data_IF_259728480611
#
_entry.id   IF_259728480611
#
_cell.length_a   1.000
_cell.length_b   1.000
_cell.length_c   1.000
_cell.angle_alpha   90.00
_cell.angle_beta   90.00
_cell.angle_gamma   90.00
#
_symmetry.space_group_name_H-M   'P 1'
#
loop_
_entity.id
_entity.type
_entity.pdbx_description
1 polymer ?
#
# COMPACT_ATOMS: atom_id res chain seq x y z
N UNK A 1 36.21 -45.67 -48.44
CA UNK A 1 35.80 -45.84 -46.83
C UNK A 1 34.11 -46.23 -46.72
N UNK A 2 34.17 -47.25 -45.98
CA UNK A 2 32.50 -47.59 -45.63
C UNK A 2 31.79 -47.33 -45.06
N UNK A 3 30.41 -47.42 -46.10
CA UNK A 3 29.28 -47.14 -45.57
C UNK A 3 29.21 -46.76 -44.12
N UNK A 4 28.17 -45.62 -43.90
CA UNK A 4 27.64 -45.19 -42.34
C UNK A 4 26.29 -44.40 -43.00
N UNK A 5 25.51 -44.69 -43.51
CA UNK A 5 24.11 -44.64 -43.22
C UNK A 5 22.91 -45.35 -43.22
N UNK A 6 22.50 -45.83 -41.43
CA UNK A 6 22.16 -47.43 -41.37
C UNK A 6 20.54 -47.00 -41.67
N UNK A 7 19.63 -47.83 -42.23
CA UNK A 7 18.43 -47.85 -42.00
C UNK A 7 17.59 -47.29 -40.61
N UNK A 8 18.11 -46.50 -39.59
CA UNK A 8 17.92 -46.21 -38.26
C UNK A 8 17.49 -44.82 -38.61
N UNK A 9 18.11 -44.29 -39.51
CA UNK A 9 17.47 -42.61 -39.70
C UNK A 9 16.73 -42.80 -40.31
N UNK A 10 16.29 -43.31 -41.13
CA UNK A 10 14.91 -42.60 -41.68
C UNK A 10 13.34 -43.11 -41.00
N UNK A 11 13.58 -43.74 -39.87
CA UNK A 11 12.47 -44.02 -39.26
C UNK A 11 11.59 -42.40 -38.38
N UNK A 12 13.19 -41.83 -37.79
CA UNK A 12 12.83 -41.05 -37.02
C UNK A 12 12.18 -39.48 -37.62
N UNK A 13 12.10 -39.35 -38.84
CA UNK A 13 12.08 -38.01 -39.45
C UNK A 13 10.05 -38.65 -39.56
N UNK A 14 9.71 -39.50 -39.93
CA UNK A 14 7.94 -39.69 -40.28
C UNK A 14 7.42 -39.86 -38.93
N UNK A 15 7.93 -40.00 -37.32
CA UNK A 15 7.26 -39.94 -36.29
C UNK A 15 6.56 -38.47 -36.22
N UNK A 16 7.66 -37.33 -36.42
CA UNK A 16 7.49 -35.83 -35.86
C UNK A 16 6.18 -35.03 -36.81
N UNK A 17 5.76 -35.88 -37.98
CA UNK A 17 4.86 -35.65 -38.94
C UNK A 17 3.31 -36.10 -38.80
N UNK A 18 2.96 -37.03 -37.54
CA UNK A 18 1.54 -36.99 -37.96
C UNK A 18 1.25 -37.26 -36.07
N UNK A 19 1.15 -35.83 -35.80
CA UNK A 19 -0.02 -35.53 -34.50
C UNK A 19 -0.42 -33.89 -34.67
N UNK A 20 -0.82 -33.31 -35.65
CA UNK A 20 -1.56 -32.35 -35.77
C UNK A 20 -3.36 -32.98 -36.06
N UNK A 21 -3.48 -33.33 -35.28
CA UNK A 21 -5.01 -32.84 -35.27
C UNK A 21 -5.54 -32.43 -33.80
N UNK A 22 -6.43 -31.57 -34.33
CA UNK A 22 -7.19 -30.41 -33.19
C UNK A 22 -7.49 -31.09 -31.46
N UNK A 23 -6.63 -30.33 -31.23
CA UNK A 23 -6.85 -30.62 -29.75
C UNK A 23 -6.88 -29.00 -29.37
N UNK A 24 -7.80 -28.05 -29.23
CA UNK A 24 -7.45 -26.77 -28.45
C UNK A 24 -6.42 -26.99 -27.17
N UNK A 25 -5.03 -27.24 -26.99
CA UNK A 25 -5.01 -27.03 -25.31
C UNK A 25 -5.17 -26.04 -25.04
N UNK A 26 -6.39 -25.81 -24.22
CA UNK A 26 -6.11 -25.32 -22.82
C UNK A 26 -5.14 -25.03 -21.95
N UNK A 27 -3.85 -24.22 -22.23
CA UNK A 27 -3.36 -24.04 -21.32
C UNK A 27 -4.34 -23.37 -19.89
N UNK A 28 -4.31 -24.41 -19.10
CA UNK A 28 -4.55 -23.64 -17.89
C UNK A 28 -3.10 -22.89 -17.51
N UNK A 29 -3.31 -21.66 -17.22
CA UNK A 29 -2.17 -20.70 -16.99
C UNK A 29 -2.15 -21.30 -15.28
N UNK A 30 -1.27 -22.34 -14.85
CA UNK A 30 -0.77 -22.60 -13.90
C UNK A 30 -0.92 -21.20 -12.87
N UNK A 31 -1.56 -21.04 -11.91
CA UNK A 31 -1.57 -20.11 -10.68
C UNK A 31 0.02 -19.87 -10.19
N UNK A 32 0.13 -21.14 -10.11
CA UNK A 32 1.79 -21.18 -9.26
C UNK A 32 2.70 -21.05 -10.14
N UNK A 33 3.44 -19.68 -9.86
CA UNK A 33 4.64 -19.56 -10.75
C UNK A 33 5.71 -20.16 -9.49
N UNK A 34 6.70 -20.08 -10.12
CA UNK A 34 7.84 -20.78 -9.57
C UNK A 34 8.90 -19.36 -9.61
N UNK A 35 9.25 -19.07 -8.21
CA UNK A 35 10.00 -17.75 -7.61
C UNK A 35 11.23 -18.74 -7.45
N UNK A 36 11.90 -17.56 -7.44
CA UNK A 36 13.46 -18.43 -6.66
C UNK A 36 13.89 -17.10 -5.32
N UNK A 37 13.91 -17.78 -3.90
CA UNK A 37 13.38 -17.20 -2.93
C UNK A 37 15.12 -17.82 -1.74
N UNK A 38 15.49 -16.75 -0.69
CA UNK A 38 15.87 -17.41 0.35
C UNK A 38 15.41 -17.59 2.11
N UNK A 39 15.55 -18.74 2.08
CA UNK A 39 15.44 -18.67 3.77
C UNK A 39 16.03 -17.76 4.73
N UNK A 40 15.97 -17.04 5.54
CA UNK A 40 15.97 -16.48 6.60
C UNK A 40 16.04 -17.02 8.10
N UNK A 41 17.03 -18.16 8.59
CA UNK A 41 17.10 -18.35 9.81
C UNK A 41 16.98 -17.43 10.97
N UNK A 42 17.86 -16.72 10.41
CA UNK A 42 18.36 -15.69 11.74
C UNK A 42 17.12 -14.92 12.03
N UNK A 43 16.17 -14.49 11.14
CA UNK A 43 15.13 -13.40 11.30
C UNK A 43 14.06 -14.48 12.78
N UNK A 44 13.78 -13.50 13.97
CA UNK A 44 12.49 -13.69 14.93
C UNK A 44 11.51 -13.36 14.74
N UNK A 45 10.33 -13.55 14.92
CA UNK A 45 8.94 -13.31 14.60
C UNK A 45 8.96 -13.61 16.41
N UNK A 46 7.99 -11.97 16.71
CA UNK A 46 7.42 -11.86 18.08
C UNK A 46 5.94 -11.51 17.32
N UNK A 47 5.19 -12.03 18.63
CA UNK A 47 3.73 -11.44 18.80
C UNK A 47 3.43 -10.68 20.27
N UNK A 48 3.19 -10.19 20.36
CA UNK A 48 3.11 -9.44 22.06
C UNK A 48 4.48 -9.13 22.51
N UNK A 49 5.62 -9.08 21.89
CA UNK A 49 6.82 -9.29 22.89
C UNK A 49 7.35 -10.59 22.80
N UNK A 50 6.15 -11.71 22.67
CA UNK A 50 7.02 -13.39 22.75
C UNK A 50 7.26 -13.52 21.79
N UNK A 51 8.18 -14.72 21.59
CA UNK A 51 8.70 -15.15 20.38
C UNK A 51 8.13 -16.34 19.66
N UNK A 52 7.93 -16.33 18.62
CA UNK A 52 6.81 -17.42 17.71
C UNK A 52 7.38 -18.68 17.85
N UNK A 53 7.01 -19.58 18.54
CA UNK A 53 7.73 -20.78 18.06
C UNK A 53 7.25 -21.08 16.91
N UNK A 54 8.12 -21.32 15.01
CA UNK A 54 8.17 -21.90 13.82
C UNK A 54 8.22 -22.76 13.60
N UNK A 55 8.36 -24.13 14.92
CA UNK A 55 8.53 -25.54 14.61
C UNK A 55 6.73 -26.01 14.11
N UNK A 56 6.65 -26.85 12.97
CA UNK A 56 5.97 -27.89 12.98
C UNK A 56 6.07 -29.41 12.62
N UNK A 57 5.26 -30.31 12.66
CA UNK A 57 5.24 -31.32 12.31
C UNK A 57 5.96 -32.15 11.08
N UNK A 58 5.82 -30.90 10.11
CA UNK A 58 6.55 -31.22 8.66
C UNK A 58 7.79 -30.60 8.72
N UNK A 59 8.39 -30.13 10.00
CA UNK A 59 9.45 -29.62 10.12
C UNK A 59 9.08 -28.32 10.18
N UNK A 60 10.61 -26.33 10.59
CA UNK A 60 10.47 -25.49 11.02
C UNK A 60 10.28 -24.58 9.79
N UNK A 61 9.11 -23.39 9.91
CA UNK A 61 8.63 -22.94 9.21
C UNK A 61 9.48 -21.53 8.65
N UNK A 62 10.43 -21.57 8.55
CA UNK A 62 11.02 -20.41 9.08
C UNK A 62 10.72 -19.20 8.04
N UNK A 63 11.12 -17.60 8.06
CA UNK A 63 10.98 -16.87 7.19
C UNK A 63 11.39 -17.02 5.92
N UNK A 64 10.68 -16.41 4.98
CA UNK A 64 11.35 -16.45 3.74
C UNK A 64 11.40 -14.89 2.76
N UNK A 65 12.72 -15.08 2.86
CA UNK A 65 12.98 -13.48 2.27
C UNK A 65 12.69 -13.22 0.74
N UNK A 66 12.12 -12.92 -0.35
CA UNK A 66 11.35 -12.63 -1.56
C UNK A 66 11.28 -10.97 -1.83
N UNK A 67 11.96 -10.71 -3.15
CA UNK A 67 12.58 -9.34 -3.29
C UNK A 67 12.27 -8.37 -2.32
N UNK A 68 13.16 -8.33 -1.47
CA UNK A 68 13.79 -7.82 -0.41
C UNK A 68 12.58 -7.43 0.46
N UNK A 69 11.57 -8.16 0.73
CA UNK A 69 10.54 -9.02 1.63
C UNK A 69 10.72 -9.71 2.89
N UNK A 70 10.05 -9.65 4.17
CA UNK A 70 10.17 -10.89 4.83
C UNK A 70 8.90 -11.37 4.68
N UNK A 71 8.85 -12.47 4.37
CA UNK A 71 7.21 -13.15 4.48
C UNK A 71 7.34 -14.31 5.36
N UNK A 72 6.57 -14.38 6.67
CA UNK A 72 6.63 -14.84 7.77
C UNK A 72 5.30 -16.28 7.37
N UNK A 73 4.97 -17.35 8.54
CA UNK A 73 3.94 -18.27 8.28
C UNK A 73 3.05 -17.44 9.32
N UNK A 74 1.96 -17.42 8.18
CA UNK A 74 0.64 -17.26 8.86
C UNK A 74 0.01 -18.07 10.20
N UNK A 75 0.61 -19.39 9.71
CA UNK A 75 -0.18 -20.48 10.84
C UNK A 75 0.55 -20.38 12.07
N UNK A 76 2.03 -20.38 11.91
CA UNK A 76 2.78 -20.23 13.28
C UNK A 76 2.28 -18.29 14.23
N UNK A 77 2.03 -17.84 13.21
CA UNK A 77 1.37 -15.89 13.99
C UNK A 77 0.36 -16.16 14.21
N UNK A 78 -0.88 -17.02 13.49
CA UNK A 78 -1.86 -16.98 14.30
C UNK A 78 -2.18 -18.13 15.03
N UNK A 79 -1.40 -19.03 15.34
CA UNK A 79 -1.54 -20.18 16.70
C UNK A 79 -0.94 -19.38 17.66
N UNK A 80 -0.03 -18.35 17.61
CA UNK A 80 0.53 -17.72 18.62
C UNK A 80 -0.32 -16.40 19.29
N UNK A 81 -1.53 -15.79 18.46
CA UNK A 81 -2.48 -15.46 19.10
C UNK A 81 -3.83 -16.07 19.53
N UNK A 82 -3.31 -17.32 19.58
CA UNK A 82 -4.80 -18.45 20.14
C UNK A 82 -5.80 -18.69 18.74
N UNK A 83 -5.26 -18.56 17.56
CA UNK A 83 -5.80 -18.62 16.18
C UNK A 83 -6.03 -19.93 15.77
N UNK A 84 -6.28 -20.29 14.33
CA UNK A 84 -5.88 -21.27 13.75
C UNK A 84 -6.04 -21.04 12.10
N UNK A 85 -4.92 -21.63 10.85
CA UNK A 85 -5.15 -21.25 9.99
C UNK A 85 -5.33 -22.61 9.88
N UNK A 86 -6.18 -22.57 8.60
CA UNK A 86 -7.15 -24.19 7.70
C UNK A 86 -6.58 -23.55 5.95
N UNK A 87 -5.96 -25.05 5.36
CA UNK A 87 -6.68 -24.49 3.94
C UNK A 87 -8.14 -25.27 3.43
N UNK A 88 -8.98 -24.74 3.04
CA UNK A 88 -10.08 -25.09 2.08
C UNK A 88 -10.27 -25.14 0.90
N UNK A 89 -10.35 -26.36 0.85
CA UNK A 89 -9.88 -26.72 -0.48
C UNK A 89 -11.26 -26.49 -1.91
N UNK A 90 -12.42 -26.31 -1.09
CA UNK A 90 -13.00 -26.41 -2.07
C UNK A 90 -13.42 -24.42 -2.51
N UNK A 91 -12.85 -24.00 -1.55
CA UNK A 91 -12.74 -22.57 -2.01
C UNK A 91 -11.58 -22.13 -2.35
N UNK A 92 -10.52 -22.90 -2.27
CA UNK A 92 -9.20 -22.54 -2.54
C UNK A 92 -9.11 -21.23 -1.54
N UNK A 93 -8.56 -21.36 -0.54
CA UNK A 93 -8.71 -20.45 0.38
C UNK A 93 -8.04 -20.58 1.89
N UNK A 94 -7.05 -19.86 2.28
CA UNK A 94 -6.41 -20.27 3.53
C UNK A 94 -7.18 -19.28 4.61
N UNK A 95 -8.02 -20.24 5.14
CA UNK A 95 -9.21 -19.56 5.85
C UNK A 95 -7.98 -19.26 7.55
N UNK A 96 -8.20 -18.09 8.08
CA UNK A 96 -7.18 -17.66 9.02
C UNK A 96 -8.44 -17.44 10.20
N UNK A 97 -8.52 -18.22 11.62
CA UNK A 97 -9.40 -17.52 12.63
C UNK A 97 -9.05 -17.13 13.87
N UNK A 98 -9.22 -15.75 14.26
CA UNK A 98 -8.68 -15.70 15.45
C UNK A 98 -9.46 -16.24 16.92
N UNK A 99 -7.88 -16.30 17.68
CA UNK A 99 -8.56 -17.18 19.51
C UNK A 99 -9.04 -15.89 19.41
N UNK A 100 -10.53 -16.15 20.11
CA UNK A 100 -11.19 -15.04 21.37
C UNK A 100 -10.28 -15.23 22.51
N UNK A 101 -9.37 -14.06 22.47
CA UNK A 101 -8.68 -13.86 23.87
C UNK A 101 -9.76 -13.41 25.00
N UNK A 102 -10.29 -14.87 25.68
CA UNK A 102 -10.93 -14.53 26.99
C UNK A 102 -9.81 -13.45 28.22
N UNK A 103 -9.62 -12.30 27.94
CA UNK A 103 -9.12 -11.78 28.61
C UNK A 103 -9.79 -10.58 28.95
N UNK A 104 -10.84 -10.46 30.10
CA UNK A 104 -11.33 -9.06 30.22
C UNK A 104 -10.19 -7.95 30.98
N UNK A 105 -10.00 -7.01 30.00
CA UNK A 105 -9.04 -6.42 30.77
C UNK A 105 -10.02 -4.86 30.14
N UNK A 106 -10.03 -4.73 31.76
CA UNK A 106 -10.92 -3.35 32.21
C UNK A 106 -10.52 -2.45 31.99
N UNK A 107 -10.92 -1.28 30.66
CA UNK A 107 -10.35 0.05 30.49
C UNK A 107 -10.15 0.85 31.78
N UNK A 108 -8.68 1.27 31.96
CA UNK A 108 -7.86 1.56 32.87
C UNK A 108 -8.10 3.10 32.08
N UNK A 109 -8.93 3.69 33.20
CA UNK A 109 -8.98 5.15 33.65
C UNK A 109 -9.41 5.92 34.80
N UNK A 110 -8.45 5.89 35.85
CA UNK A 110 -8.76 7.02 36.90
C UNK A 110 -7.92 7.16 37.93
N UNK A 111 -7.66 8.89 37.36
CA UNK A 111 -6.82 9.64 38.43
C UNK A 111 -6.84 9.69 39.84
N UNK A 112 -6.12 9.21 40.26
CA UNK A 112 -6.48 9.60 41.68
C UNK A 112 -4.60 9.12 42.11
N UNK A 113 -3.60 10.30 42.32
CA UNK A 113 -3.03 10.28 43.58
C UNK A 113 -2.24 9.44 44.61
N UNK A 114 -0.91 9.04 44.99
CA UNK A 114 0.36 8.81 46.22
C UNK A 114 0.39 7.49 46.20
N UNK A 115 1.78 7.35 46.63
CA UNK A 115 3.45 7.09 46.27
C UNK A 115 4.24 6.29 46.63
N UNK A 116 4.43 5.37 45.53
CA UNK A 116 5.73 4.63 45.50
C UNK A 116 6.00 3.34 46.46
N UNK A 117 6.74 2.69 46.24
CA UNK A 117 8.43 2.63 45.84
C UNK A 117 8.76 2.24 44.41
N UNK A 118 10.31 3.03 44.55
CA UNK A 118 11.07 3.01 43.38
C UNK A 118 11.91 1.28 43.72
N UNK A 119 12.17 0.75 42.52
CA UNK A 119 12.98 -0.49 42.17
C UNK A 119 14.20 -0.05 41.52
N UNK A 120 15.26 0.30 41.81
CA UNK A 120 16.81 -0.06 41.77
C UNK A 120 17.23 0.10 40.24
N UNK A 121 18.01 0.79 39.93
CA UNK A 121 18.74 0.45 38.73
C UNK A 121 19.78 -0.61 38.93
N UNK A 122 20.08 -1.50 37.24
CA UNK A 122 20.86 -2.17 36.62
C UNK A 122 21.68 -1.67 35.93
N UNK A 123 22.89 -2.30 35.61
CA UNK A 123 23.84 -1.41 35.04
C UNK A 123 24.14 -1.53 33.60
N UNK A 124 23.89 0.00 33.08
CA UNK A 124 24.50 0.08 31.33
C UNK A 124 25.92 -1.10 30.79
N UNK A 125 25.71 -1.20 29.49
CA UNK A 125 26.78 -1.57 28.80
C UNK A 125 27.25 -0.22 28.05
N UNK A 126 29.16 -0.25 28.08
CA UNK A 126 29.46 0.60 27.29
C UNK A 126 29.15 1.34 25.90
N UNK A 127 29.48 2.33 25.45
CA UNK A 127 29.01 2.80 24.35
C UNK A 127 29.59 2.17 23.58
N UNK A 128 29.03 1.66 21.89
CA UNK A 128 29.23 1.28 20.64
C UNK A 128 28.94 2.45 19.74
N UNK A 129 29.69 3.55 19.69
CA UNK A 129 29.75 4.35 18.59
C UNK A 129 29.81 4.21 17.15
N UNK A 130 28.75 3.71 17.15
CA UNK A 130 28.46 3.27 15.23
C UNK A 130 27.59 4.38 14.17
N UNK A 131 27.93 4.82 13.27
CA UNK A 131 28.07 6.19 12.46
C UNK A 131 26.77 6.40 12.86
N UNK A 132 26.19 7.49 12.59
CA UNK A 132 25.11 8.44 11.75
C UNK A 132 25.41 8.18 10.59
N UNK A 133 24.55 7.16 9.72
CA UNK A 133 23.66 7.60 8.39
C UNK A 133 22.25 7.97 8.25
N UNK A 134 22.70 9.38 8.44
CA UNK A 134 21.30 10.44 8.14
C UNK A 134 20.43 9.23 6.96
N UNK A 135 19.39 9.08 7.88
CA UNK A 135 17.94 8.51 6.59
C UNK A 135 17.73 9.90 5.89
N UNK A 136 17.99 10.20 4.52
CA UNK A 136 17.93 11.20 3.60
C UNK A 136 16.56 10.63 3.23
N UNK A 137 15.52 10.77 3.58
CA UNK A 137 14.42 10.72 2.78
C UNK A 137 14.45 11.90 1.52
N UNK A 138 15.07 11.01 0.53
CA UNK A 138 14.75 11.48 -0.97
C UNK A 138 13.58 11.32 -1.37
N UNK A 139 12.43 12.05 -1.44
CA UNK A 139 11.56 12.75 -2.22
C UNK A 139 12.13 13.95 -2.71
N UNK A 140 11.67 13.97 -3.71
CA UNK A 140 11.85 14.78 -4.35
C UNK A 140 10.94 16.18 -4.25
N UNK A 141 11.24 17.40 -3.43
CA UNK A 141 10.98 18.51 -3.29
C UNK A 141 10.61 19.75 -4.28
N UNK A 142 9.03 19.39 -4.41
CA UNK A 142 8.84 20.33 -5.48
C UNK A 142 8.87 21.86 -5.15
N UNK A 143 9.93 22.83 -4.71
CA UNK A 143 9.64 24.14 -4.76
C UNK A 143 8.26 24.39 -5.44
N UNK A 144 7.35 24.52 -4.32
CA UNK A 144 6.00 25.22 -5.07
C UNK A 144 4.86 24.81 -3.85
N UNK A 145 4.16 26.00 -4.38
CA UNK A 145 2.33 25.46 -4.34
C UNK A 145 1.77 24.48 -5.15
N UNK A 146 2.33 23.76 -5.93
CA UNK A 146 2.23 22.54 -6.55
C UNK A 146 3.28 21.46 -7.01
N UNK A 147 2.50 20.52 -7.48
CA UNK A 147 3.78 19.62 -8.06
C UNK A 147 3.23 18.81 -9.03
N UNK A 148 4.15 18.55 -10.07
CA UNK A 148 3.89 17.79 -11.22
C UNK A 148 4.53 16.65 -11.71
N UNK A 149 4.19 15.52 -11.53
CA UNK A 149 4.60 14.50 -11.83
C UNK A 149 3.95 13.13 -12.95
N UNK A 150 4.71 12.16 -13.48
CA UNK A 150 3.30 10.93 -13.74
C UNK A 150 3.59 10.13 -12.50
N UNK A 151 2.48 9.25 -12.91
CA UNK A 151 1.91 8.45 -12.19
C UNK A 151 1.43 7.01 -12.98
N UNK A 152 2.27 5.81 -12.02
CA UNK A 152 1.99 4.56 -13.16
C UNK A 152 1.07 3.86 -11.73
N UNK A 153 -0.16 3.58 -12.00
CA UNK A 153 -0.45 1.90 -11.24
C UNK A 153 -0.39 0.56 -11.72
N UNK A 154 0.55 0.33 -11.18
CA UNK A 154 0.61 -1.27 -12.03
C UNK A 154 1.27 -2.59 -10.88
N UNK A 155 0.61 -2.59 -9.71
CA UNK A 155 0.42 -3.59 -8.89
C UNK A 155 -0.65 -4.44 -9.67
N UNK A 156 0.19 -6.07 -9.47
CA UNK A 156 0.60 -7.18 -10.22
C UNK A 156 -0.55 -7.78 -9.69
N UNK A 157 -1.29 -7.77 -8.81
CA UNK A 157 -2.88 -8.02 -7.92
C UNK A 157 -3.59 -7.55 -8.65
N UNK A 158 -3.69 -6.33 -8.86
CA UNK A 158 -4.54 -5.41 -9.74
C UNK A 158 -5.17 -6.13 -10.59
N UNK A 159 -6.79 -5.62 -11.02
CA UNK A 159 -7.06 -6.16 -12.38
C UNK A 159 -6.68 -5.31 -13.36
N UNK A 160 -6.74 -4.04 -13.14
CA UNK A 160 -6.54 -3.11 -14.13
C UNK A 160 -5.00 -1.84 -13.72
N UNK A 161 -4.63 -2.09 -14.54
CA UNK A 161 -3.45 -1.28 -14.68
C UNK A 161 -3.75 0.66 -15.21
N UNK A 162 -3.12 1.74 -14.82
CA UNK A 162 -3.11 3.00 -15.24
C UNK A 162 -1.74 3.76 -15.16
N UNK A 163 -1.66 5.05 -16.30
CA UNK A 163 -0.66 5.75 -16.13
C UNK A 163 -1.40 7.09 -16.13
N UNK A 164 -0.65 8.38 -15.39
CA UNK A 164 -1.02 9.53 -15.42
C UNK A 164 -0.33 10.53 -15.43
N UNK A 165 -0.65 11.92 -15.97
CA UNK A 165 0.26 12.84 -16.07
C UNK A 165 -0.62 13.49 -14.87
N UNK A 166 0.05 13.51 -13.95
CA UNK A 166 -0.58 14.46 -12.41
C UNK A 166 -0.14 16.37 -12.61
N UNK A 167 -0.76 17.40 -12.52
CA UNK A 167 -0.59 18.56 -11.55
C UNK A 167 -1.26 19.01 -10.47
N UNK A 168 -0.65 18.71 -9.50
CA UNK A 168 -1.44 19.05 -7.73
C UNK A 168 -0.82 20.50 -7.82
N UNK A 169 -1.79 20.96 -7.60
CA UNK A 169 -1.96 22.38 -6.62
C UNK A 169 -2.47 22.53 -5.48
N UNK A 170 -2.29 23.70 -4.42
CA UNK A 170 -2.62 24.02 -3.26
C UNK A 170 -3.21 25.25 -3.14
N UNK A 171 -4.59 25.54 -3.80
CA UNK A 171 -4.67 26.87 -3.65
C UNK A 171 -4.95 27.45 -2.32
N UNK A 172 -5.76 26.87 -1.35
CA UNK A 172 -5.58 27.72 -0.42
C UNK A 172 -5.74 26.38 1.03
N UNK A 173 -5.15 27.02 2.16
CA UNK A 173 -5.45 26.25 3.57
C UNK A 173 -6.03 27.16 4.16
N UNK A 174 -7.30 26.42 4.99
CA UNK A 174 -8.28 26.97 5.64
C UNK A 174 -8.55 26.59 7.03
N UNK A 175 -7.77 27.09 8.22
CA UNK A 175 -8.22 26.45 9.42
C UNK A 175 -9.23 26.00 9.77
N UNK A 176 -9.36 24.88 10.87
CA UNK A 176 -11.44 24.29 11.40
C UNK A 176 -10.80 24.11 12.43
N UNK A 177 -11.65 24.55 13.27
CA UNK A 177 -12.66 24.01 14.68
C UNK A 177 -12.60 22.17 14.84
N UNK A 178 -12.58 21.83 15.84
CA UNK A 178 -12.69 20.91 15.82
C UNK A 178 -14.50 20.37 15.92
N UNK A 179 -14.88 21.39 16.15
CA UNK A 179 -16.40 21.81 15.89
C UNK A 179 -16.95 21.89 14.31
N UNK A 180 -16.08 22.40 13.78
CA UNK A 180 -16.47 22.69 12.07
C UNK A 180 -16.05 21.58 11.65
N UNK A 181 -15.15 20.47 12.17
CA UNK A 181 -15.23 18.98 11.47
C UNK A 181 -16.48 18.26 11.93
N UNK A 182 -17.00 18.57 12.79
CA UNK A 182 -18.14 18.06 13.13
C UNK A 182 -19.32 18.54 12.53
N UNK A 183 -19.29 19.82 12.14
CA UNK A 183 -20.49 20.42 11.02
C UNK A 183 -20.17 19.79 9.49
N UNK A 184 -19.14 19.02 9.41
CA UNK A 184 -18.65 18.58 8.33
C UNK A 184 -19.56 17.04 7.97
N UNK A 185 -19.96 16.15 9.26
CA UNK A 185 -20.33 15.22 9.20
C UNK A 185 -19.11 14.13 10.24
N UNK A 186 -18.21 14.75 10.46
CA UNK A 186 -17.31 13.26 10.78
C UNK A 186 -17.59 13.89 12.99
N UNK A 187 -17.10 12.13 13.22
CA UNK A 187 -16.94 12.55 14.61
C UNK A 187 -15.89 13.84 15.33
N UNK A 188 -16.22 14.19 16.21
CA UNK A 188 -15.52 15.23 17.03
C UNK A 188 -13.99 14.53 17.39
N UNK A 189 -12.46 15.32 16.44
CA UNK A 189 -11.27 14.50 16.72
C UNK A 189 -11.07 15.09 18.25
N UNK A 190 -9.98 14.88 18.93
CA UNK A 190 -9.47 14.88 20.07
C UNK A 190 -8.73 16.09 20.17
N UNK A 191 -8.67 16.80 20.74
CA UNK A 191 -7.98 18.69 21.09
C UNK A 191 -6.96 18.15 21.58
N UNK A 192 -5.90 18.16 20.88
CA UNK A 192 -4.43 17.64 21.38
C UNK A 192 -3.57 19.19 21.23
N UNK A 193 -2.83 19.34 22.06
CA UNK A 193 -1.57 20.34 21.95
C UNK A 193 -0.75 20.21 20.98
N UNK A 194 -0.55 19.22 19.72
CA UNK A 194 0.52 19.31 19.17
C UNK A 194 -0.31 19.52 17.91
N UNK A 195 -1.51 19.16 17.77
CA UNK A 195 -2.62 18.95 16.47
C UNK A 195 -3.49 19.97 16.26
N UNK A 196 -3.99 20.56 14.87
CA UNK A 196 -4.64 21.40 14.41
C UNK A 196 -5.40 20.57 13.50
N UNK A 197 -6.61 20.97 12.59
CA UNK A 197 -7.11 20.70 11.26
C UNK A 197 -7.25 21.90 10.19
N UNK A 198 -7.53 21.69 8.79
CA UNK A 198 -7.64 22.82 7.84
C UNK A 198 -8.14 22.07 6.86
N UNK A 199 -8.88 22.45 5.89
CA UNK A 199 -9.61 21.88 4.74
C UNK A 199 -8.48 22.77 3.73
N UNK A 200 -8.06 22.47 3.43
CA UNK A 200 -6.62 21.99 1.72
C UNK A 200 -7.83 21.85 0.21
N UNK A 201 -7.88 23.72 -0.05
CA UNK A 201 -8.50 23.54 -1.46
C UNK A 201 -7.55 23.40 -2.38
N UNK A 202 -7.61 21.61 -3.22
CA UNK A 202 -6.70 21.44 -4.34
C UNK A 202 -6.91 21.60 -5.01
N UNK A 203 -6.44 21.67 -6.71
CA UNK A 203 -6.31 21.55 -7.85
C UNK A 203 -5.72 20.44 -8.19
N UNK A 204 -6.70 19.20 -8.82
CA UNK A 204 -5.67 18.08 -9.23
C UNK A 204 -6.35 18.39 -10.87
N UNK A 205 -5.21 18.70 -11.93
CA UNK A 205 -4.98 18.31 -13.02
C UNK A 205 -4.36 16.57 -13.31
N UNK A 206 -5.36 15.89 -14.24
CA UNK A 206 -5.10 14.97 -14.63
C UNK A 206 -4.80 14.70 -16.10
N UNK A 207 -3.80 15.16 -17.28
CA UNK A 207 -3.82 14.59 -18.63
C UNK A 207 -3.19 13.33 -19.11
N UNK A 208 -4.02 12.65 -19.79
CA UNK A 208 -2.71 11.57 -20.39
C UNK A 208 -3.54 10.09 -19.57
N UNK A 209 -4.50 10.01 -19.47
CA UNK A 209 -5.15 9.04 -18.24
C UNK A 209 -5.25 8.29 -19.24
N UNK A 210 -4.23 6.96 -19.12
CA UNK A 210 -4.35 5.85 -20.02
C UNK A 210 -5.07 4.74 -19.23
N UNK A 211 -5.63 3.54 -19.59
CA UNK A 211 -6.41 2.24 -18.52
C UNK A 211 -5.87 1.07 -19.79
N UNK A 212 -5.08 0.05 -18.93
CA UNK A 212 -5.09 -1.14 -19.30
C UNK A 212 -5.80 -2.27 -18.58
N UNK A 213 -6.27 -2.82 -19.14
CA UNK A 213 -6.74 -4.30 -18.54
C UNK A 213 -6.26 -5.28 -18.39
N UNK A 214 -5.69 -5.65 -17.09
CA UNK A 214 -4.81 -7.37 -16.85
C UNK A 214 -5.22 -8.38 -16.86
N UNK A 215 -6.65 -8.64 -15.92
CA UNK A 215 -7.25 -10.02 -15.91
C UNK A 215 -8.99 -9.18 -16.60
N UNK A 216 -9.27 -9.81 -17.15
CA UNK A 216 -10.48 -10.01 -18.12
C UNK A 216 -11.93 -10.59 -16.71
N UNK A 217 -12.43 -9.46 -16.62
CA UNK A 217 -13.71 -9.83 -15.63
C UNK A 217 -14.52 -9.97 -16.34
N UNK A 218 -15.33 -11.01 -16.74
CA UNK A 218 -16.69 -10.53 -16.99
C UNK A 218 -17.35 -8.95 -16.62
N UNK A 219 -17.72 -8.23 -17.25
CA UNK A 219 -18.65 -6.80 -16.56
C UNK A 219 -17.52 -5.98 -15.99
N UNK A 220 -16.34 -6.23 -16.20
CA UNK A 220 -14.89 -5.10 -15.75
C UNK A 220 -14.67 -4.79 -17.26
N UNK A 221 -14.97 -4.75 -18.15
CA UNK A 221 -14.61 -3.88 -19.29
C UNK A 221 -14.17 -2.59 -19.23
N UNK A 222 -14.13 -1.19 -18.39
CA UNK A 222 -13.49 -0.11 -18.08
C UNK A 222 -12.82 0.25 -16.60
N UNK A 223 -12.34 0.90 -16.65
CA UNK A 223 -12.17 1.29 -15.41
C UNK A 223 -12.66 2.96 -14.84
N UNK A 224 -12.48 3.08 -13.67
CA UNK A 224 -13.23 4.62 -13.18
C UNK A 224 -12.11 5.08 -13.56
N UNK A 225 -12.80 6.78 -13.79
CA UNK A 225 -11.41 7.67 -14.03
C UNK A 225 -11.75 8.46 -12.17
N UNK A 226 -12.37 7.98 -11.57
CA UNK A 226 -12.72 9.01 -10.29
C UNK A 226 -12.18 7.58 -9.17
N UNK A 227 -11.75 6.63 -9.50
CA UNK A 227 -10.67 5.85 -8.79
C UNK A 227 -9.08 6.23 -8.91
N UNK A 228 -8.93 6.89 -10.45
CA UNK A 228 -7.48 7.64 -10.97
C UNK A 228 -7.07 8.80 -10.64
N UNK A 229 -6.83 9.04 -9.45
CA UNK A 229 -6.58 9.83 -8.51
C UNK A 229 -5.37 10.05 -7.88
N UNK A 230 -4.58 10.94 -7.70
CA UNK A 230 -3.38 11.39 -6.52
C UNK A 230 -3.32 10.72 -5.36
N UNK A 231 -2.81 9.97 -4.51
CA UNK A 231 -2.68 9.48 -3.22
C UNK A 231 -2.07 10.25 -2.81
N UNK A 232 -2.70 11.52 -1.69
CA UNK A 232 -2.74 11.70 -0.58
C UNK A 232 -2.46 11.58 1.05
N UNK A 233 -1.46 10.78 0.95
CA UNK A 233 -0.88 10.44 1.82
C UNK A 233 -1.32 10.86 3.40
N UNK A 234 -1.00 11.86 3.43
CA UNK A 234 -1.16 12.75 4.96
C UNK A 234 -0.11 13.98 4.59
N UNK A 235 0.22 14.45 5.90
CA UNK A 235 0.93 15.67 6.44
C UNK A 235 2.51 15.52 7.05
N UNK A 236 3.52 16.46 6.17
CA UNK A 236 4.80 16.21 7.26
C UNK A 236 5.51 17.12 7.36
N UNK A 237 6.10 17.54 8.74
CA UNK A 237 6.75 18.34 8.89
C UNK A 237 8.29 19.07 8.07
N UNK A 238 8.34 19.98 7.97
CA UNK A 238 9.31 20.64 6.31
C UNK A 238 10.36 19.79 6.56
N UNK A 239 11.18 19.75 7.32
CA UNK A 239 12.39 18.72 7.56
C UNK A 239 12.29 17.19 7.92
N UNK A 240 10.98 16.93 7.22
CA UNK A 240 10.38 15.20 7.36
C UNK A 240 10.48 14.42 8.33
N UNK A 241 10.88 15.13 9.85
CA UNK A 241 10.90 14.40 10.62
C UNK A 241 9.94 13.79 11.66
N UNK A 242 8.84 14.13 11.36
CA UNK A 242 7.60 13.77 12.03
C UNK A 242 6.37 13.46 10.51
N UNK A 243 5.30 12.71 10.51
CA UNK A 243 4.72 12.26 9.71
C UNK A 243 2.95 11.95 10.38
N UNK A 244 1.97 12.56 9.96
CA UNK A 244 0.74 12.35 10.16
C UNK A 244 0.16 11.23 9.17
N UNK A 245 -0.30 10.15 8.85
CA UNK A 245 -0.92 9.74 8.04
C UNK A 245 -2.42 9.94 7.84
N UNK A 246 -3.18 10.03 6.68
CA UNK A 246 -4.52 10.15 6.21
C UNK A 246 -4.75 11.65 5.78
N UNK A 247 -5.38 11.68 4.85
CA UNK A 247 -6.32 12.95 4.24
C UNK A 247 -7.84 12.09 4.32
N UNK A 248 -9.10 13.13 4.29
CA UNK A 248 -9.84 13.05 3.62
C UNK A 248 -10.31 14.26 2.53
N UNK A 249 -10.85 13.43 1.39
CA UNK A 249 -11.60 14.07 0.28
C UNK A 249 -13.00 13.61 0.14
N UNK A 250 -13.48 12.91 1.29
CA UNK A 250 -14.85 12.29 0.52
C UNK A 250 -16.05 12.72 1.59
N UNK A 251 -17.15 12.68 2.10
CA UNK A 251 -18.29 12.94 3.17
C UNK A 251 -19.03 14.10 3.19
N UNK A 252 -18.35 14.93 2.99
CA UNK A 252 -18.62 16.17 3.08
C UNK A 252 -18.92 17.35 1.81
N UNK A 253 -19.45 18.36 1.57
CA UNK A 253 -19.62 18.76 0.44
C UNK A 253 -18.45 19.81 -0.27
N UNK A 254 -18.71 20.12 -1.05
CA UNK A 254 -16.93 20.77 -2.00
C UNK A 254 -16.09 19.93 -1.89
N UNK A 255 -15.83 18.71 -0.94
CA UNK A 255 -15.08 17.60 -0.96
C UNK A 255 -14.41 17.08 -2.51
N UNK A 256 -13.17 17.04 -2.71
CA UNK A 256 -12.53 16.73 -4.20
C UNK A 256 -13.31 15.58 -4.62
N UNK A 257 -13.48 14.56 -4.00
CA UNK A 257 -13.71 12.89 -4.51
C UNK A 257 -15.22 13.38 -5.04
N UNK A 258 -16.09 14.35 -4.17
CA UNK A 258 -17.42 14.55 -4.86
C UNK A 258 -17.48 15.25 -5.92
N UNK A 259 -16.80 16.38 -6.01
CA UNK A 259 -16.22 17.68 -6.82
C UNK A 259 -16.16 16.61 -8.42
N UNK A 260 -14.92 15.63 -7.83
CA UNK A 260 -14.28 14.96 -8.87
C UNK A 260 -16.12 13.87 -9.83
N UNK A 261 -16.19 13.21 -8.82
CA UNK A 261 -17.26 12.67 -9.49
C UNK A 261 -18.70 13.26 -10.09
N UNK A 262 -19.07 14.30 -9.31
CA UNK A 262 -19.93 15.79 -9.97
C UNK A 262 -19.28 15.92 -11.62
N UNK A 263 -18.10 16.15 -11.63
CA UNK A 263 -17.75 16.66 -13.13
C UNK A 263 -17.56 15.85 -14.04
N UNK A 264 -17.09 14.32 -13.79
CA UNK A 264 -17.24 13.34 -14.67
C UNK A 264 -18.34 12.77 -15.21
N UNK A 265 -19.51 12.20 -14.03
CA UNK A 265 -20.61 12.01 -14.20
C UNK A 265 -20.88 10.79 -15.25
N UNK A 266 -21.56 10.63 -16.11
CA UNK A 266 -21.74 10.00 -17.58
C UNK A 266 -20.20 9.84 -17.96
N UNK A 267 -19.48 10.40 -17.97
CA UNK A 267 -17.75 10.17 -18.66
C UNK A 267 -16.64 9.65 -17.80
N UNK A 268 -17.48 9.19 -15.91
CA UNK A 268 -16.33 8.13 -15.29
C UNK A 268 -15.99 7.00 -15.98
N UNK A 269 -16.08 6.60 -17.00
CA UNK A 269 -15.84 4.92 -17.54
C UNK A 269 -14.91 5.24 -18.70
N UNK A 270 -13.83 4.32 -18.34
CA UNK A 270 -12.38 4.19 -19.61
C UNK A 270 -12.40 3.00 -19.92
N UNK A 271 -12.38 2.82 -21.25
CA UNK A 271 -11.57 1.83 -22.17
C UNK A 271 -10.32 1.62 -22.17
N UNK A 272 -9.89 0.33 -22.47
CA UNK A 272 -8.30 -0.01 -22.79
C UNK A 272 -8.06 0.87 -23.78
N UNK A 273 -6.87 1.56 -24.05
CA UNK A 273 -6.88 2.25 -25.36
C UNK A 273 -7.63 3.48 -25.30
N UNK A 274 -8.40 3.68 -24.57
CA UNK A 274 -8.79 5.17 -24.53
C UNK A 274 -7.81 5.91 -23.62
N UNK A 275 -7.48 7.61 -24.20
CA UNK A 275 -7.06 8.22 -23.21
C UNK A 275 -8.61 9.54 -22.60
N UNK A 276 -8.32 9.51 -21.58
CA UNK A 276 -9.41 10.71 -20.79
C UNK A 276 -8.11 12.32 -19.82
N UNK A 277 -8.86 13.27 -19.69
CA UNK A 277 -8.20 13.83 -18.49
C UNK A 277 -9.23 14.30 -18.10
N UNK A 278 -9.18 15.06 -17.01
CA UNK A 278 -9.84 15.94 -16.10
C UNK A 278 -9.14 16.99 -15.45
N UNK A 279 -9.57 18.15 -14.85
CA UNK A 279 -9.31 19.64 -14.30
C UNK A 279 -10.18 20.28 -13.16
N UNK A 280 -9.91 19.24 -11.83
CA UNK A 280 -11.21 19.75 -10.47
C UNK A 280 -10.16 20.44 -9.47
N UNK A 281 -11.15 20.89 -8.90
CA UNK A 281 -10.96 21.62 -7.74
C UNK A 281 -11.58 20.99 -6.78
N UNK A 282 -11.57 20.94 -5.05
CA UNK A 282 -12.03 20.32 -4.42
C UNK A 282 -11.44 20.24 -2.92
N UNK A 283 -12.00 20.14 -2.01
CA UNK A 283 -11.48 20.21 -0.99
C UNK A 283 -10.80 18.74 0.18
N UNK A 284 -9.99 18.89 0.71
CA UNK A 284 -9.56 17.63 1.19
C UNK A 284 -9.03 17.95 3.05
N UNK A 285 -9.30 17.69 3.78
CA UNK A 285 -9.71 17.63 5.44
C UNK A 285 -7.72 16.63 5.31
N UNK A 286 -7.34 17.61 6.33
CA UNK A 286 -6.00 16.87 7.06
C UNK A 286 -5.99 17.68 8.38
N UNK A 287 -4.90 17.11 9.15
CA UNK A 287 -4.53 17.22 10.15
C UNK A 287 -2.97 17.83 9.92
N UNK A 288 -2.67 19.08 10.54
CA UNK A 288 -1.78 19.78 10.85
C UNK A 288 -0.86 19.73 12.45
N UNK A 289 0.25 19.74 12.16
CA UNK A 289 1.31 20.17 13.16
C UNK A 289 1.27 21.40 13.83
N UNK A 290 0.65 21.84 14.83
CA UNK A 290 0.68 22.97 15.18
C UNK A 290 1.66 23.80 15.44
N UNK A 291 2.21 25.17 14.72
CA UNK A 291 3.49 25.94 14.75
C UNK A 291 4.26 25.47 13.75
N UNK A 292 4.31 24.46 13.02
CA UNK A 292 5.12 23.67 12.30
C UNK A 292 4.90 24.48 10.84
N UNK A 293 5.69 23.88 9.98
CA UNK A 293 5.88 24.18 8.20
C UNK A 293 5.30 22.83 7.98
N UNK A 294 3.93 22.72 7.62
CA UNK A 294 3.35 21.74 7.18
C UNK A 294 3.35 21.49 5.58
N UNK A 295 3.67 20.80 5.33
CA UNK A 295 3.72 20.11 3.42
C UNK A 295 2.99 18.83 3.40
N UNK A 296 2.21 18.53 2.52
CA UNK A 296 1.01 17.73 1.72
C UNK A 296 1.85 16.59 1.54
N UNK A 297 1.82 15.70 1.78
CA UNK A 297 2.52 14.60 0.91
C UNK A 297 1.26 13.64 0.16
N UNK A 298 2.20 13.76 -1.04
CA UNK A 298 1.20 12.86 -2.03
C UNK A 298 2.50 11.80 -2.08
N UNK A 299 2.02 10.29 -2.51
CA UNK A 299 2.52 9.69 -2.58
C UNK A 299 2.44 8.61 -4.13
N UNK A 300 3.62 8.63 -4.88
CA UNK A 300 3.45 7.81 -6.10
C UNK A 300 3.02 6.31 -6.29
N UNK A 301 2.14 5.84 -7.02
CA UNK A 301 1.53 4.69 -7.31
C UNK A 301 2.20 3.78 -7.83
N UNK A 302 3.22 4.36 -8.48
CA UNK A 302 4.70 3.27 -9.29
C UNK A 302 5.04 2.19 -8.25
N UNK A 303 4.65 0.98 -8.22
CA UNK A 303 5.46 -0.09 -7.79
C UNK A 303 6.70 -0.27 -8.27
N UNK A 304 7.37 0.47 -9.15
CA UNK A 304 8.29 0.45 -9.53
C UNK A 304 9.42 1.59 -8.93
N UNK A 305 8.95 2.22 -8.37
CA UNK A 305 9.69 3.27 -7.59
C UNK A 305 9.69 2.82 -6.11
N UNK A 306 10.90 3.23 -5.16
CA UNK A 306 11.30 2.65 -4.14
C UNK A 306 10.41 3.21 -3.19
N UNK A 307 9.61 2.97 -2.17
CA UNK A 307 8.79 3.44 -1.24
C UNK A 307 9.50 4.93 -0.66
N UNK A 308 10.88 4.78 0.00
CA UNK A 308 11.10 5.99 -0.11
C UNK A 308 11.21 7.51 -0.75
N UNK A 309 11.73 6.73 -2.28
CA UNK A 309 11.63 7.91 -2.85
C UNK A 309 10.67 8.42 -3.48
N UNK A 310 9.28 7.29 -3.43
CA UNK A 310 7.84 7.84 -3.81
C UNK A 310 7.07 8.97 -3.30
N UNK A 311 7.75 9.98 -2.56
CA UNK A 311 7.02 10.65 -1.75
C UNK A 311 7.44 12.10 -2.01
N UNK A 312 6.35 12.94 -2.20
CA UNK A 312 6.17 14.26 -3.42
C UNK A 312 5.28 14.95 -2.59
N UNK A 313 5.94 16.34 -2.49
CA UNK A 313 5.44 17.14 -1.01
C UNK A 313 5.24 18.40 -1.62
N UNK A 314 4.60 19.25 -1.27
CA UNK A 314 3.69 20.52 -1.54
C UNK A 314 3.40 21.20 -0.43
N UNK A 315 3.91 22.34 -0.17
CA UNK A 315 3.52 23.32 1.40
C UNK A 315 2.43 23.82 1.39
N UNK A 316 2.05 24.12 2.31
CA UNK A 316 0.72 24.33 2.79
C UNK A 316 1.07 25.33 3.68
N UNK A 317 0.53 26.32 3.14
CA UNK A 317 0.45 28.07 3.18
C UNK A 317 -0.51 28.67 4.40
#
# INVERSE_FOLDING_TARGET
>A
MKNLFSKKVSAIIAIVSLAVSAGTLAYADSALKQITAYQNQALKVTVNGSEVDMSSEDGTMYPVVYDGHSYVSAKAVAEAMGGSVKWNNSTQTVEITSGTRTGSGIPDKDNTTKPTPKPTAAPTPPPVTKPSEGSSNSGTVSSGESVAYTDIYNNPYSKGHWKANYKVSVNKVTPVTAEQVVDLGFKKPDDTSTTSWALVDVTVKADNINYTQVKPDPGSEYGYISSIVPQFSGVTVADKSAKIIGVTDYGFDGSFSRNLDDALGSNNKIKPGETKSYNVSGKILVTLFKGQSNMLWIRQQDSTVEFDSSALYIKLN
#
